data_IF_380745817968
#
_entry.id   IF_380745817968
#
_cell.length_a   1.000
_cell.length_b   1.000
_cell.length_c   1.000
_cell.angle_alpha   90.00
_cell.angle_beta   90.00
_cell.angle_gamma   90.00
#
_symmetry.space_group_name_H-M   'P 1'
#
loop_
_entity.id
_entity.type
_entity.pdbx_description
1 polymer ?
#
# COMPACT_ATOMS: atom_id res chain seq x y z
N UNK A 1 -11.13 -12.86 -1.28
CA UNK A 1 -11.41 -12.24 -0.11
C UNK A 1 -11.58 -10.66 -0.61
N UNK A 2 -12.73 -10.13 -1.10
CA UNK A 2 -12.52 -9.06 -0.93
C UNK A 2 -13.30 -8.35 0.11
N UNK A 3 -13.41 -6.91 0.12
CA UNK A 3 -13.99 -6.39 1.47
C UNK A 3 -15.25 -5.55 0.60
N UNK A 4 -15.84 -6.01 1.30
CA UNK A 4 -17.46 -5.51 1.45
C UNK A 4 -17.67 -4.04 2.14
N UNK A 5 -17.74 -2.73 1.62
CA UNK A 5 -18.33 -2.40 2.34
C UNK A 5 -19.99 -2.01 1.97
N UNK A 6 -20.13 -1.98 3.11
CA UNK A 6 -22.11 -2.18 3.36
C UNK A 6 -22.45 -1.16 2.79
N UNK A 7 -23.06 -0.82 1.48
CA UNK A 7 -23.90 -0.22 1.16
C UNK A 7 -25.05 -0.44 0.60
N UNK A 8 -26.57 -0.09 1.05
CA UNK A 8 -27.28 -0.78 1.02
C UNK A 8 -28.26 -0.58 -0.25
N UNK A 9 -28.86 -2.12 -0.43
CA UNK A 9 -29.65 -1.98 -1.58
C UNK A 9 -29.57 -1.59 -2.44
N UNK A 10 -29.61 -2.09 -3.78
CA UNK A 10 -30.26 -2.33 -5.19
C UNK A 10 -30.01 -0.77 -6.20
N UNK A 11 -29.43 -0.34 -6.60
CA UNK A 11 -29.03 -0.24 -7.93
C UNK A 11 -28.15 -0.24 -8.69
N UNK A 12 -27.16 -1.21 -8.41
CA UNK A 12 -24.99 -0.99 -8.83
C UNK A 12 -25.16 -1.61 -9.95
N UNK A 13 -25.86 -2.33 -11.17
CA UNK A 13 -25.70 -2.78 -11.97
C UNK A 13 -25.05 -2.07 -13.42
N UNK A 14 -25.41 -0.99 -13.46
CA UNK A 14 -25.35 -0.53 -14.59
C UNK A 14 -24.21 0.84 -14.06
N UNK A 15 -23.87 1.29 -13.11
CA UNK A 15 -23.10 2.20 -12.46
C UNK A 15 -21.69 1.49 -12.15
N UNK A 16 -21.31 0.14 -11.84
CA UNK A 16 -20.45 -0.54 -11.84
C UNK A 16 -20.17 -1.22 -14.00
N UNK A 17 -21.08 -1.44 -14.38
CA UNK A 17 -20.92 -1.63 -15.76
C UNK A 17 -20.05 -0.56 -16.74
N UNK A 18 -20.48 0.44 -16.53
CA UNK A 18 -20.10 1.92 -16.91
C UNK A 18 -19.08 2.68 -16.19
N UNK A 19 -18.64 2.36 -15.44
CA UNK A 19 -17.19 2.26 -14.19
C UNK A 19 -16.38 1.68 -14.71
N UNK A 20 -16.59 -0.11 -15.05
CA UNK A 20 -16.15 -0.72 -15.60
C UNK A 20 -15.69 -0.74 -17.46
N UNK A 21 -16.28 -0.32 -17.89
CA UNK A 21 -16.23 0.33 -19.78
C UNK A 21 -15.52 1.52 -19.51
N UNK A 22 -15.20 2.97 -18.58
CA UNK A 22 -14.26 3.56 -18.48
C UNK A 22 -12.76 3.81 -18.30
N UNK A 23 -12.63 2.07 -17.86
CA UNK A 23 -11.29 2.05 -17.41
C UNK A 23 -10.11 1.50 -18.44
N UNK A 24 -10.25 1.89 -19.77
CA UNK A 24 -9.42 1.97 -20.72
C UNK A 24 -8.07 1.76 -20.51
N UNK A 25 -7.48 2.93 -19.01
CA UNK A 25 -5.94 2.40 -18.79
C UNK A 25 -6.15 1.70 -17.61
N UNK A 26 -4.78 1.41 -17.26
CA UNK A 26 -4.87 0.44 -16.34
C UNK A 26 -3.60 0.91 -15.47
N UNK A 27 -3.30 1.07 -14.59
CA UNK A 27 -2.18 1.78 -13.50
C UNK A 27 -1.73 0.52 -12.85
N UNK A 28 -0.30 0.34 -13.27
CA UNK A 28 0.39 -0.40 -11.99
C UNK A 28 1.51 0.07 -11.22
N UNK A 29 1.73 0.03 -10.04
CA UNK A 29 2.74 0.14 -9.19
C UNK A 29 3.68 -0.86 -8.80
N UNK A 30 4.85 -0.99 -9.47
CA UNK A 30 5.85 -1.52 -8.70
C UNK A 30 6.78 -0.73 -7.83
N UNK A 31 6.62 -2.06 -6.88
CA UNK A 31 7.83 -1.61 -5.33
C UNK A 31 9.57 -1.90 -5.87
N UNK A 32 10.00 -1.61 -5.91
CA UNK A 32 11.39 -1.97 -5.65
C UNK A 32 12.27 -2.59 -4.09
N UNK A 33 12.80 -3.02 -4.05
CA UNK A 33 12.99 -3.56 -3.03
C UNK A 33 14.67 -2.98 -2.81
N UNK A 34 14.56 -2.72 -1.14
CA UNK A 34 15.74 -1.82 -0.44
C UNK A 34 16.05 -1.68 1.20
N UNK A 35 15.22 -2.67 1.68
CA UNK A 35 15.57 -3.03 3.03
C UNK A 35 14.85 -1.87 3.66
N UNK A 36 15.57 -1.57 4.92
CA UNK A 36 14.78 -0.20 5.57
C UNK A 36 14.75 0.83 4.79
N UNK A 37 15.19 1.24 3.40
CA UNK A 37 14.84 2.36 2.33
C UNK A 37 13.37 2.14 1.91
N UNK A 38 13.15 0.52 1.96
CA UNK A 38 11.68 0.87 1.88
C UNK A 38 10.40 1.62 2.53
N UNK A 39 10.65 2.49 3.33
CA UNK A 39 10.35 3.37 4.14
C UNK A 39 10.10 4.83 2.93
N UNK A 40 10.99 5.47 3.01
CA UNK A 40 10.98 6.00 1.91
C UNK A 40 10.50 6.08 0.90
N UNK A 41 10.39 4.86 -0.28
CA UNK A 41 9.08 4.49 -0.72
C UNK A 41 7.57 4.77 -0.75
N UNK A 42 7.36 4.09 0.67
CA UNK A 42 6.12 4.23 1.33
C UNK A 42 5.93 5.94 1.24
N UNK A 43 6.84 6.75 1.84
CA UNK A 43 6.70 8.10 1.78
C UNK A 43 6.76 8.92 0.84
N UNK A 44 7.09 8.63 -0.22
CA UNK A 44 7.11 9.37 -1.38
C UNK A 44 5.54 8.59 -2.05
N UNK A 45 5.19 7.43 -2.09
CA UNK A 45 3.86 6.91 -2.40
C UNK A 45 2.75 7.52 -1.69
N UNK A 46 2.95 7.78 -0.72
CA UNK A 46 2.18 9.15 0.11
C UNK A 46 1.89 10.48 -0.84
N UNK A 47 2.81 10.86 -0.82
CA UNK A 47 2.88 12.06 -1.40
C UNK A 47 2.52 12.11 -3.21
N UNK A 48 2.58 11.10 -3.43
CA UNK A 48 1.68 10.97 -4.89
C UNK A 48 0.34 10.89 -4.51
N UNK A 49 -0.03 9.89 -3.61
CA UNK A 49 -1.41 9.47 -3.26
C UNK A 49 -2.07 10.91 -3.26
N UNK A 50 -1.41 11.75 -1.82
CA UNK A 50 -2.36 13.47 -1.82
C UNK A 50 -2.07 14.14 -3.31
N UNK A 51 -1.30 13.91 -3.83
CA UNK A 51 -1.35 15.05 -5.27
C UNK A 51 -2.22 14.51 -5.84
N UNK A 52 -2.82 13.25 -6.15
CA UNK A 52 -4.27 12.88 -6.82
C UNK A 52 -5.37 13.05 -6.58
N UNK A 53 -5.48 14.00 -4.95
CA UNK A 53 -6.74 14.25 -4.65
C UNK A 53 -7.00 15.69 -5.44
N UNK A 54 -8.18 16.40 -5.36
CA UNK A 54 -8.23 17.33 -5.93
C UNK A 54 -8.22 18.77 -4.46
N UNK A 55 -8.42 18.44 -3.57
CA UNK A 55 -7.94 19.00 -2.12
C UNK A 55 -7.06 18.18 -1.03
N UNK A 56 -5.58 19.02 -1.53
CA UNK A 56 -4.84 18.39 -0.47
C UNK A 56 -5.20 18.06 1.05
N UNK A 57 -6.56 18.79 1.70
CA UNK A 57 -6.73 18.85 3.22
C UNK A 57 -7.71 17.37 2.87
N UNK A 58 -8.29 16.97 2.00
CA UNK A 58 -9.40 16.07 2.26
C UNK A 58 -8.93 15.07 2.79
N UNK A 59 -9.65 14.54 3.50
CA UNK A 59 -9.64 12.82 4.18
C UNK A 59 -11.16 12.48 3.60
N UNK A 60 -10.86 11.40 3.37
CA UNK A 60 -9.84 10.42 3.52
C UNK A 60 -8.93 10.17 2.47
N UNK A 61 -7.84 10.09 1.76
CA UNK A 61 -7.18 9.73 1.25
C UNK A 61 -7.56 8.28 0.88
N UNK A 62 -7.72 8.03 -0.72
CA UNK A 62 -7.86 7.02 -1.30
C UNK A 62 -6.38 5.75 -0.82
N UNK A 63 -6.61 4.86 -0.40
CA UNK A 63 -5.85 3.58 -0.28
C UNK A 63 -5.50 3.31 -2.06
N UNK A 64 -4.06 2.81 -1.99
CA UNK A 64 -3.25 2.57 -3.33
C UNK A 64 -4.44 1.87 -3.96
N UNK A 65 -4.88 0.47 -3.45
CA UNK A 65 -5.73 -0.60 -4.04
C UNK A 65 -6.67 0.12 -4.77
N UNK A 66 -7.03 0.91 -4.55
CA UNK A 66 -8.23 1.22 -4.74
C UNK A 66 -7.92 2.75 -6.75
N UNK A 67 -6.95 3.24 -6.32
CA UNK A 67 -6.48 3.50 -7.87
C UNK A 67 -5.47 3.26 -8.23
N UNK A 68 -4.81 1.96 -7.93
CA UNK A 68 -3.87 0.81 -8.75
C UNK A 68 -4.41 -0.08 -9.22
N UNK A 69 -4.59 -0.93 -10.46
CA UNK A 69 -5.21 -2.08 -11.02
C UNK A 69 -4.61 -3.01 -9.98
N UNK A 70 -2.80 -3.36 -10.26
CA UNK A 70 -2.07 -3.57 -9.90
C UNK A 70 -0.83 -3.53 -9.03
N UNK A 71 -0.49 -3.67 -7.74
CA UNK A 71 0.18 -3.15 -7.29
C UNK A 71 1.74 -5.18 -7.12
N UNK A 72 2.80 -4.56 -6.96
CA UNK A 72 3.60 -5.86 -7.47
C UNK A 72 5.39 -4.68 -6.64
N UNK A 73 5.63 -5.76 -6.06
CA UNK A 73 7.20 -5.53 -5.92
C UNK A 73 8.16 -6.64 -5.29
N UNK A 74 9.86 -6.61 -5.27
CA UNK A 74 10.42 -7.69 -4.66
C UNK A 74 11.04 -7.19 -3.59
N UNK A 75 11.39 -8.84 -2.90
CA UNK A 75 12.00 -8.94 -1.23
C UNK A 75 10.66 -7.48 -0.55
N UNK A 76 11.73 -6.40 0.02
CA UNK A 76 10.71 -6.01 0.89
C UNK A 76 9.94 -4.44 0.08
N UNK A 77 9.70 -4.92 -1.14
CA UNK A 77 8.87 -4.18 -2.19
C UNK A 77 7.78 -4.97 -2.08
N UNK A 78 8.08 -6.31 -1.74
CA UNK A 78 6.65 -7.38 -1.76
C UNK A 78 6.09 -7.27 -0.71
N UNK A 79 6.57 -7.64 0.42
CA UNK A 79 5.95 -6.89 1.64
C UNK A 79 5.12 -6.19 1.55
N UNK A 80 6.07 -4.92 1.54
CA UNK A 80 4.44 -3.26 0.97
C UNK A 80 3.67 -3.93 0.04
N UNK A 81 3.84 -4.49 -1.15
CA UNK A 81 3.23 -4.69 -2.27
C UNK A 81 1.73 -5.76 -1.64
N UNK A 82 1.46 -6.40 -0.35
CA UNK A 82 0.70 -6.70 0.58
C UNK A 82 0.11 -6.54 1.30
N UNK A 83 1.27 -5.78 2.02
CA UNK A 83 0.24 -4.21 2.69
C UNK A 83 -0.73 -3.43 1.77
N UNK A 84 -0.31 -3.01 1.18
CA UNK A 84 -1.46 -1.70 0.25
C UNK A 84 -2.00 -3.07 -0.91
N UNK A 85 -1.42 -3.77 -1.43
CA UNK A 85 -2.71 -4.67 -2.22
C UNK A 85 -3.41 -5.26 -1.85
N UNK A 86 -2.96 -6.38 -1.16
CA UNK A 86 -3.82 -7.46 -0.58
C UNK A 86 -4.14 -7.35 0.94
N UNK A 87 -4.01 -6.36 2.14
CA UNK A 87 -4.82 -5.87 3.04
C UNK A 87 -5.11 -4.96 2.85
N UNK A 88 -5.19 -3.32 1.79
CA UNK A 88 -5.64 -2.54 1.59
C UNK A 88 -5.80 -1.46 2.30
N UNK A 89 -4.40 -1.70 2.77
CA UNK A 89 -4.31 -0.48 3.93
C UNK A 89 -3.40 0.51 3.15
N UNK A 90 -3.68 1.93 3.61
CA UNK A 90 -3.49 3.25 3.32
C UNK A 90 -2.15 3.14 3.53
N UNK A 91 -1.95 4.19 2.66
CA UNK A 91 -0.27 5.14 3.04
C UNK A 91 0.42 4.78 4.30
N UNK A 92 -0.27 5.87 5.13
CA UNK A 92 -0.12 6.21 6.64
C UNK A 92 0.06 5.00 7.50
N UNK A 93 -1.00 4.26 7.41
CA UNK A 93 -0.85 2.77 8.26
C UNK A 93 0.15 1.91 7.85
N UNK A 94 0.55 1.87 6.71
CA UNK A 94 1.09 0.66 5.91
C UNK A 94 2.91 1.02 6.06
N UNK A 95 3.08 2.79 6.48
CA UNK A 95 4.26 3.46 6.77
C UNK A 95 4.56 2.32 8.30
N UNK A 96 3.15 2.62 9.56
CA UNK A 96 3.37 2.55 10.15
C UNK A 96 3.28 0.88 10.92
N UNK A 97 3.45 0.23 10.13
CA UNK A 97 3.12 -1.32 10.24
C UNK A 97 5.21 -1.48 9.78
N UNK A 98 5.19 -0.88 8.72
CA UNK A 98 6.36 -1.14 8.10
C UNK A 98 7.54 -0.97 9.01
N UNK A 99 7.44 0.31 9.24
CA UNK A 99 8.68 0.52 10.45
C UNK A 99 8.51 -0.45 12.26
N UNK A 100 7.87 -1.09 12.53
CA UNK A 100 7.44 -2.11 13.54
C UNK A 100 8.06 -3.49 12.67
N UNK A 101 7.86 -3.63 11.50
CA UNK A 101 8.41 -4.98 10.96
C UNK A 101 9.42 -4.93 10.38
N UNK A 102 10.05 -3.95 9.85
CA UNK A 102 11.52 -3.63 9.12
C UNK A 102 12.77 -3.87 10.29
N UNK A 103 12.24 -3.84 10.97
CA UNK A 103 13.58 -4.43 12.52
C UNK A 103 13.51 -6.01 12.61
N UNK A 104 12.52 -6.37 12.78
CA UNK A 104 12.25 -7.45 12.69
C UNK A 104 13.08 -8.61 11.77
N UNK A 105 12.51 -7.95 10.31
CA UNK A 105 12.81 -8.35 8.67
C UNK A 105 14.56 -8.65 8.69
N UNK A 106 14.88 -7.56 8.93
CA UNK A 106 16.46 -7.19 9.03
C UNK A 106 17.43 -7.85 9.28
N UNK A 107 17.33 -9.43 10.31
CA UNK A 107 17.73 -10.37 10.31
C UNK A 107 18.90 -10.18 11.66
N UNK A 108 18.69 -8.16 12.13
CA UNK A 108 19.21 -7.95 13.49
C UNK A 108 18.99 -9.27 14.84
N UNK A 109 19.05 -10.24 14.67
CA UNK A 109 19.12 -10.48 16.37
C UNK A 109 19.80 -10.09 16.79
N UNK A 110 19.15 -9.20 18.09
CA UNK A 110 20.55 -8.53 19.16
C UNK A 110 21.50 -9.74 19.89
N UNK A 111 22.35 -10.23 19.02
CA UNK A 111 23.64 -10.92 19.50
C UNK A 111 24.11 -9.95 20.77
N UNK A 112 23.57 -10.31 22.11
CA UNK A 112 24.91 -10.95 22.68
C UNK A 112 26.08 -12.07 22.68
N UNK A 113 26.36 -11.35 21.70
CA UNK A 113 27.74 -12.28 21.55
C UNK A 113 28.51 -11.42 22.46
N UNK A 114 28.75 -11.63 23.96
CA UNK A 114 29.66 -11.15 24.55
C UNK A 114 31.14 -11.51 24.08
N UNK A 115 31.52 -10.87 23.83
CA UNK A 115 33.13 -10.61 23.45
C UNK A 115 33.42 -10.93 25.35
N UNK A 116 33.78 -12.67 25.55
CA UNK A 116 34.50 -12.83 26.45
C UNK A 116 35.87 -13.61 25.88
N UNK A 117 37.00 -12.31 25.53
CA UNK A 117 38.55 -12.58 25.49
C UNK A 117 39.03 -11.42 26.37
#
# INVERSE_FOLDING_TARGET
>A
MGYRYHRSHQSNLVWDRQVQMAKDRKYILSLDGGGYRGLSCLITLNHVMRLLVDDPDEDPIPAPCEVFDLICGTSTGGLISILLGRLGLDCMTAISVYKELGPLCSGKTKGKCGVLF
#
